data_IF_633780592938
#
_entry.id   IF_633780592938
#
_cell.length_a   1.000
_cell.length_b   1.000
_cell.length_c   1.000
_cell.angle_alpha   90.00
_cell.angle_beta   90.00
_cell.angle_gamma   90.00
#
_symmetry.space_group_name_H-M   'P 1'
#
loop_
_entity.id
_entity.type
_entity.pdbx_description
1 polymer ?
#
# COMPACT_ATOMS: atom_id res chain seq x y z
N UNK A 1 -21.61 1.87 -5.86
CA UNK A 1 -21.03 1.12 -4.56
C UNK A 1 -20.99 -0.47 -5.28
N UNK A 2 -20.09 -0.94 -5.08
CA UNK A 2 -20.12 -2.52 -4.94
C UNK A 2 -20.55 -3.23 -3.76
N UNK A 3 -21.73 -3.96 -4.20
CA UNK A 3 -22.16 -4.85 -2.98
C UNK A 3 -20.84 -5.98 -2.53
N UNK A 4 -20.98 -5.23 -0.84
CA UNK A 4 -19.73 -6.22 -0.28
C UNK A 4 -20.25 -7.37 0.08
N UNK A 5 -19.52 -8.62 -0.72
CA UNK A 5 -20.16 -10.21 -0.25
C UNK A 5 -20.29 -10.34 1.56
N UNK A 6 -21.53 -10.92 1.58
CA UNK A 6 -21.73 -11.28 2.95
C UNK A 6 -20.27 -12.41 3.82
N UNK A 7 -19.95 -13.13 2.94
CA UNK A 7 -18.62 -13.98 3.50
C UNK A 7 -17.32 -12.71 4.28
N UNK A 8 -16.96 -11.76 3.14
CA UNK A 8 -16.04 -10.78 3.45
C UNK A 8 -16.27 -9.46 3.90
N UNK A 9 -17.85 -9.50 4.46
CA UNK A 9 -18.44 -8.00 5.26
C UNK A 9 -17.52 -7.53 6.11
N UNK A 10 -16.25 -8.32 6.81
CA UNK A 10 -15.31 -8.14 8.17
C UNK A 10 -14.18 -7.47 7.24
N UNK A 11 -14.06 -7.27 6.14
CA UNK A 11 -13.07 -6.66 4.99
C UNK A 11 -13.32 -5.49 3.84
N UNK A 12 -14.78 -5.19 4.45
CA UNK A 12 -15.15 -3.75 4.10
C UNK A 12 -15.13 -3.04 5.23
N UNK A 13 -15.05 -3.52 6.70
CA UNK A 13 -15.10 -2.70 7.68
C UNK A 13 -14.18 -1.59 7.79
N UNK A 14 -14.35 -0.24 8.25
CA UNK A 14 -12.76 1.04 8.74
C UNK A 14 -11.94 -0.10 9.83
N UNK A 15 -10.64 0.05 10.02
CA UNK A 15 -9.87 -0.05 11.18
C UNK A 15 -9.10 1.32 11.22
N UNK A 16 -8.15 1.24 12.44
CA UNK A 16 -7.52 2.31 13.19
C UNK A 16 -6.83 2.68 11.64
N UNK A 17 -6.19 2.19 11.18
CA UNK A 17 -5.55 3.23 9.99
C UNK A 17 -5.75 2.95 8.61
N UNK A 18 -6.81 2.29 8.21
CA UNK A 18 -7.46 1.70 7.36
C UNK A 18 -9.06 3.00 7.43
N UNK A 19 -9.22 3.68 7.67
CA UNK A 19 -10.15 4.59 8.13
C UNK A 19 -11.41 4.99 6.96
N UNK A 20 -12.20 3.67 6.09
CA UNK A 20 -13.02 3.76 4.85
C UNK A 20 -14.26 4.45 5.39
N UNK A 21 -14.68 4.85 6.90
CA UNK A 21 -15.61 5.61 6.96
C UNK A 21 -15.41 7.17 6.99
N UNK A 22 -14.16 7.57 6.68
CA UNK A 22 -13.91 8.62 6.62
C UNK A 22 -14.41 9.42 5.57
N UNK A 23 -15.45 10.53 5.46
CA UNK A 23 -16.13 11.44 4.70
C UNK A 23 -15.21 11.99 3.69
N UNK A 24 -13.90 11.81 3.34
CA UNK A 24 -12.63 12.26 2.89
C UNK A 24 -12.11 11.11 1.56
N UNK A 25 -12.08 10.22 2.40
CA UNK A 25 -11.94 8.61 1.95
C UNK A 25 -12.99 8.39 0.86
N UNK A 26 -14.39 8.20 1.31
CA UNK A 26 -15.62 7.80 0.79
C UNK A 26 -15.60 9.12 -0.50
N UNK A 27 -15.31 9.96 -0.64
CA UNK A 27 -15.62 11.28 -1.52
C UNK A 27 -14.57 10.93 -2.75
N UNK A 28 -13.22 10.70 -2.05
CA UNK A 28 -12.05 10.49 -3.45
C UNK A 28 -12.23 8.80 -3.51
N UNK A 29 -12.98 7.74 -3.34
CA UNK A 29 -12.86 6.67 -3.56
C UNK A 29 -13.86 6.25 -4.65
N UNK A 30 -14.86 7.11 -4.49
CA UNK A 30 -15.92 7.58 -5.26
C UNK A 30 -15.56 8.30 -6.56
N UNK A 31 -14.77 9.44 -6.61
CA UNK A 31 -14.35 9.98 -7.61
C UNK A 31 -13.50 9.49 -8.67
N UNK A 32 -12.77 8.53 -7.92
CA UNK A 32 -11.94 7.75 -8.74
C UNK A 32 -12.16 6.37 -9.41
N UNK A 33 -13.38 5.83 -8.86
CA UNK A 33 -14.27 4.97 -9.55
C UNK A 33 -15.27 5.36 -10.24
N UNK A 34 -15.53 6.68 -10.57
CA UNK A 34 -16.82 7.31 -10.86
C UNK A 34 -17.37 6.40 -12.37
N UNK A 35 -15.99 5.69 -13.25
CA UNK A 35 -16.78 5.11 -14.52
C UNK A 35 -16.31 3.68 -14.52
N UNK A 36 -16.04 2.99 -13.06
CA UNK A 36 -15.72 1.33 -13.25
C UNK A 36 -17.02 0.49 -13.02
N UNK A 37 -16.98 -0.53 -14.01
CA UNK A 37 -18.11 -1.12 -13.98
C UNK A 37 -18.06 -2.58 -12.76
N UNK A 38 -16.81 -3.26 -12.53
CA UNK A 38 -16.84 -4.12 -11.56
C UNK A 38 -15.59 -3.27 -10.39
N UNK A 39 -16.12 -4.73 -9.18
CA UNK A 39 -14.87 -4.61 -8.45
C UNK A 39 -12.95 -4.59 -8.55
N UNK A 40 -13.25 -5.06 -9.69
CA UNK A 40 -11.47 -5.59 -10.56
C UNK A 40 -10.96 -4.22 -11.03
N UNK A 41 -12.02 -3.25 -11.44
CA UNK A 41 -12.10 -2.19 -12.44
C UNK A 41 -11.69 -1.29 -11.52
N UNK A 42 -12.51 -1.18 -10.81
CA UNK A 42 -12.40 -0.15 -9.21
C UNK A 42 -11.33 -0.22 -8.55
N UNK A 43 -10.68 -1.54 -8.10
CA UNK A 43 -9.62 -1.87 -7.33
C UNK A 43 -8.44 -1.43 -8.47
N UNK A 44 -8.36 -1.55 -9.56
CA UNK A 44 -7.20 -1.27 -10.39
C UNK A 44 -6.80 0.09 -10.49
N UNK A 45 -8.07 0.77 -10.38
CA UNK A 45 -8.36 2.58 -10.84
C UNK A 45 -7.44 3.00 -9.44
N UNK A 46 -7.93 2.53 -8.00
CA UNK A 46 -7.75 3.03 -6.70
C UNK A 46 -5.92 2.56 -6.53
N UNK A 47 -5.71 1.07 -7.32
CA UNK A 47 -3.95 0.74 -7.00
C UNK A 47 -3.27 1.84 -8.06
N UNK A 48 -3.93 2.73 -9.19
CA UNK A 48 -2.94 2.91 -10.10
C UNK A 48 -3.07 4.30 -9.31
N UNK A 49 -3.86 5.30 -9.36
CA UNK A 49 -3.78 6.06 -8.20
C UNK A 49 -2.86 6.25 -7.09
N UNK A 50 -3.48 5.41 -5.96
CA UNK A 50 -2.26 5.39 -4.74
C UNK A 50 -0.41 5.32 -5.39
N UNK A 51 -0.49 4.29 -6.49
CA UNK A 51 0.90 3.72 -6.66
C UNK A 51 1.51 5.38 -6.74
N UNK A 52 0.65 5.87 -7.72
CA UNK A 52 1.14 6.89 -8.83
C UNK A 52 1.33 8.23 -8.44
N UNK A 53 0.27 8.65 -7.38
CA UNK A 53 0.32 10.13 -6.49
C UNK A 53 0.92 10.02 -4.73
N UNK A 54 1.28 8.96 -4.73
CA UNK A 54 2.25 8.79 -3.75
C UNK A 54 4.06 8.57 -3.98
N UNK A 55 4.68 8.65 -4.04
CA UNK A 55 6.26 8.68 -4.41
C UNK A 55 6.73 7.78 -2.94
N UNK A 56 7.34 6.69 -3.28
CA UNK A 56 7.74 5.73 -1.63
C UNK A 56 9.09 6.37 -1.18
N UNK A 57 8.75 6.37 -0.08
CA UNK A 57 9.74 7.37 0.69
C UNK A 57 9.50 6.62 2.14
N UNK A 58 10.77 6.46 3.25
CA UNK A 58 10.91 6.24 4.13
C UNK A 58 9.90 7.62 5.13
N UNK A 59 8.83 7.66 5.47
CA UNK A 59 8.16 8.42 5.99
C UNK A 59 7.66 7.90 7.22
N UNK A 60 7.07 8.70 8.34
CA UNK A 60 6.45 7.94 9.45
C UNK A 60 4.90 7.40 8.98
N UNK A 61 4.39 6.28 9.34
CA UNK A 61 3.47 5.82 9.22
C UNK A 61 1.99 6.68 9.94
N UNK A 62 1.38 7.03 9.44
CA UNK A 62 0.35 8.16 9.83
C UNK A 62 -1.66 7.57 9.83
N UNK A 63 -1.56 6.27 9.06
CA UNK A 63 -3.23 5.92 8.34
C UNK A 63 -3.69 6.51 7.40
N UNK A 64 -4.40 6.11 6.32
CA UNK A 64 -4.62 6.40 5.42
C UNK A 64 -5.85 7.88 5.26
N UNK A 65 -6.38 8.41 6.02
CA UNK A 65 -6.73 10.04 6.87
C UNK A 65 -5.63 10.35 6.52
N UNK A 66 -4.79 10.77 7.55
CA UNK A 66 -3.55 11.74 7.57
C UNK A 66 -2.22 11.36 6.52
N UNK A 67 -2.71 11.02 5.84
CA UNK A 67 -2.03 10.55 4.41
C UNK A 67 -2.07 11.38 3.67
N UNK A 68 -4.02 10.97 2.74
CA UNK A 68 -4.76 12.28 2.47
C UNK A 68 -4.03 13.91 2.71
N UNK A 69 -3.64 14.21 3.99
CA UNK A 69 -3.62 15.79 4.43
C UNK A 69 -2.11 15.96 3.94
N UNK A 70 -0.95 14.82 3.72
CA UNK A 70 0.16 15.10 3.72
C UNK A 70 0.42 15.77 2.74
N UNK A 71 1.25 17.43 2.77
CA UNK A 71 1.18 18.43 1.65
C UNK A 71 2.41 17.53 0.94
N UNK A 72 3.50 16.95 1.60
CA UNK A 72 4.00 16.03 0.60
C UNK A 72 3.67 14.73 0.22
N UNK A 73 3.65 14.52 -1.39
CA UNK A 73 3.20 13.51 -1.46
C UNK A 73 3.75 12.04 -1.81
N UNK A 74 4.22 12.23 -0.36
CA UNK A 74 5.49 10.50 -0.23
C UNK A 74 5.28 9.77 0.57
N UNK A 75 4.99 8.43 0.56
CA UNK A 75 5.18 7.27 1.89
C UNK A 75 5.41 6.23 1.54
N UNK A 76 5.46 5.49 2.91
CA UNK A 76 5.99 3.99 2.85
C UNK A 76 4.86 3.15 2.78
N UNK A 77 5.31 1.94 2.10
CA UNK A 77 4.80 0.49 1.97
C UNK A 77 3.74 0.25 2.73
N UNK A 78 3.57 0.63 4.08
CA UNK A 78 2.30 0.61 4.61
C UNK A 78 1.40 2.06 4.82
N UNK A 79 1.13 2.93 4.59
CA UNK A 79 0.62 4.21 4.21
C UNK A 79 0.17 4.12 3.07
N UNK A 80 1.07 3.63 1.63
CA UNK A 80 0.35 3.64 0.63
C UNK A 80 -0.27 2.34 0.85
N UNK A 81 -0.46 1.07 1.61
CA UNK A 81 -1.24 -0.04 1.48
C UNK A 81 -2.40 0.34 2.26
N UNK A 82 -2.26 1.37 3.24
CA UNK A 82 -3.52 1.60 4.01
C UNK A 82 -4.56 2.26 3.75
N UNK A 83 -4.03 3.80 2.69
CA UNK A 83 -4.68 4.46 2.09
C UNK A 83 -5.29 3.41 1.01
N UNK A 84 -4.67 2.42 -0.28
CA UNK A 84 -5.36 2.05 -0.91
C UNK A 84 -6.67 0.74 -0.52
N UNK A 85 -6.23 0.67 0.75
CA UNK A 85 -7.28 -0.80 1.19
C UNK A 85 -8.32 0.65 1.97
N UNK A 86 -8.31 1.53 2.66
CA UNK A 86 -9.59 1.97 2.74
C UNK A 86 -9.79 2.84 1.81
N UNK A 87 -9.72 3.03 0.52
CA UNK A 87 -10.26 3.76 -0.33
C UNK A 87 -11.24 2.13 -1.29
N UNK A 88 -10.60 0.89 -1.07
CA UNK A 88 -11.08 -0.14 -1.77
C UNK A 88 -12.60 -0.53 -0.58
N UNK A 89 -12.16 -0.40 0.66
CA UNK A 89 -13.52 -0.94 1.60
C UNK A 89 -14.50 0.26 1.37
N UNK A 90 -14.18 1.63 1.04
CA UNK A 90 -14.61 2.82 1.03
C UNK A 90 -16.18 2.80 -0.36
N UNK A 91 -15.86 1.80 -1.17
CA UNK A 91 -16.58 1.50 -1.79
C UNK A 91 -17.22 0.15 -2.27
N UNK A 92 -16.90 -0.82 -0.92
CA UNK A 92 -17.53 -2.10 -1.23
C UNK A 92 -16.42 -3.22 -1.56
N UNK A 93 -15.76 -3.21 -1.54
CA UNK A 93 -14.68 -3.93 -2.16
C UNK A 93 -13.93 -4.74 -1.11
N UNK A 94 -13.76 -5.81 -0.65
CA UNK A 94 -12.98 -6.61 0.65
C UNK A 94 -11.36 -6.18 -0.05
N UNK A 95 -10.85 -5.82 1.26
CA UNK A 95 -9.69 -5.59 1.23
C UNK A 95 -8.54 -6.13 2.53
N UNK A 96 -7.47 -6.45 2.80
CA UNK A 96 -6.75 -6.78 4.04
C UNK A 96 -5.46 -7.11 3.72
N UNK A 97 -4.57 -7.06 4.33
CA UNK A 97 -3.22 -6.30 4.41
C UNK A 97 -2.59 -7.65 4.55
N UNK A 98 -1.65 -7.90 4.01
CA UNK A 98 -0.08 -9.07 3.86
C UNK A 98 0.87 -8.40 4.31
N UNK A 99 1.17 -8.80 5.48
CA UNK A 99 2.36 -8.84 5.76
C UNK A 99 3.84 -9.72 5.58
N UNK A 100 4.63 -9.80 4.24
CA UNK A 100 5.58 -10.63 4.53
C UNK A 100 7.05 -10.57 4.09
N UNK A 101 7.33 -11.60 4.82
CA UNK A 101 9.37 -11.23 4.28
C UNK A 101 8.97 -12.21 3.26
N UNK A 102 10.12 -10.98 2.18
CA UNK A 102 10.33 -11.39 0.76
C UNK A 102 11.23 -11.00 -0.36
N UNK A 103 11.59 -11.01 -0.95
CA UNK A 103 12.68 -10.88 -2.09
C UNK A 103 12.30 -9.77 -2.76
N UNK A 104 12.15 -8.02 -2.65
CA UNK A 104 11.66 -7.92 -3.68
C UNK A 104 12.44 -7.79 -5.19
N UNK A 105 11.22 -7.14 -5.44
CA UNK A 105 12.08 -6.61 -7.27
C UNK A 105 12.49 -5.44 -6.94
N UNK A 106 14.01 -5.27 -6.95
CA UNK A 106 14.63 -4.31 -6.64
C UNK A 106 15.89 -3.90 -7.83
N UNK A 107 15.48 -2.85 -8.79
CA UNK A 107 16.77 -2.67 -9.63
C UNK A 107 17.96 -1.93 -9.40
N UNK A 108 18.04 -1.32 -8.00
CA UNK A 108 19.09 -1.16 -7.74
C UNK A 108 19.47 -2.47 -7.12
N UNK A 109 21.19 -2.64 -7.48
CA UNK A 109 22.15 -3.65 -6.86
C UNK A 109 22.10 -3.28 -5.29
N UNK A 110 22.68 -1.90 -4.74
CA UNK A 110 23.33 -1.62 -3.61
C UNK A 110 21.98 -2.13 -2.90
N UNK A 111 20.85 -1.73 -2.80
CA UNK A 111 19.73 -1.97 -1.88
C UNK A 111 19.14 -3.56 -1.82
N UNK A 112 19.23 -3.48 -0.72
CA UNK A 112 18.78 -4.89 0.56
C UNK A 112 17.87 -5.44 -0.11
N UNK A 113 17.82 -7.04 -0.93
CA UNK A 113 16.71 -7.53 -1.54
C UNK A 113 15.55 -8.08 -1.26
N UNK A 114 16.39 -8.66 0.16
CA UNK A 114 15.39 -9.40 1.46
C UNK A 114 14.46 -8.02 2.33
N UNK A 115 13.64 -8.27 2.71
CA UNK A 115 12.78 -6.86 3.05
C UNK A 115 11.10 -7.72 3.73
N UNK A 116 11.02 -7.05 4.80
CA UNK A 116 9.85 -7.16 5.46
C UNK A 116 8.55 -6.18 4.90
N UNK A 117 7.44 -6.73 4.07
CA UNK A 117 7.01 -5.89 3.33
C UNK A 117 5.29 -5.73 4.11
N UNK A 118 4.52 -4.91 3.43
CA UNK A 118 3.24 -4.97 3.63
C UNK A 118 2.17 -4.42 2.34
N UNK A 119 2.03 -4.96 1.78
CA UNK A 119 0.99 -5.14 0.58
C UNK A 119 -0.80 -5.27 0.98
N UNK A 120 -1.31 -5.31 0.21
CA UNK A 120 -2.83 -5.63 0.03
C UNK A 120 -3.15 -6.92 -1.07
N UNK A 121 -3.95 -7.76 -0.21
CA UNK A 121 -5.21 -8.17 -1.25
C UNK A 121 -6.30 -7.97 -1.39
N UNK A 122 -6.96 -7.93 -2.55
CA UNK A 122 -8.61 -7.85 -2.53
C UNK A 122 -9.02 -8.36 -3.35
N UNK A 123 -10.38 -8.42 -3.12
CA UNK A 123 -11.53 -9.17 -3.31
C UNK A 123 -11.98 -9.06 -5.03
N UNK A 124 -11.71 -9.43 -5.75
CA UNK A 124 -12.40 -8.84 -7.60
C UNK A 124 -13.58 -9.06 -7.91
N UNK A 125 -14.43 -10.64 -6.87
CA UNK A 125 -15.51 -11.00 -7.35
C UNK A 125 -15.29 -11.73 -7.61
N UNK A 126 -14.43 -12.93 -8.27
CA UNK A 126 -13.95 -14.30 -7.86
C UNK A 126 -12.75 -14.78 -7.34
N UNK A 127 -11.74 -13.95 -7.14
CA UNK A 127 -10.48 -14.50 -6.72
C UNK A 127 -9.97 -13.21 -5.51
N UNK A 128 -8.99 -13.50 -5.33
CA UNK A 128 -8.22 -12.60 -3.73
C UNK A 128 -6.97 -12.20 -4.86
N UNK A 129 -6.86 -11.11 -5.48
CA UNK A 129 -5.51 -10.79 -6.12
C UNK A 129 -4.76 -9.96 -5.09
N UNK A 130 -4.24 -10.45 -5.26
CA UNK A 130 -2.52 -8.62 -5.32
C UNK A 130 -2.59 -7.85 -5.77
N UNK A 131 -2.55 -6.83 -4.72
CA UNK A 131 -2.18 -5.44 -5.17
C UNK A 131 -1.47 -4.36 -3.54
N UNK A 132 -0.23 -4.21 -4.62
CA UNK A 132 0.98 -3.46 -3.91
C UNK A 132 1.22 -2.60 -4.48
N UNK A 133 0.42 -1.31 -3.70
CA UNK A 133 0.85 -0.30 -4.53
C UNK A 133 2.02 0.64 -4.14
N UNK A 134 3.08 0.10 -3.68
CA UNK A 134 4.48 0.67 -3.00
C UNK A 134 5.35 1.26 -4.33
N UNK A 135 5.61 0.73 -5.30
CA UNK A 135 6.31 1.50 -6.02
C UNK A 135 5.97 1.53 -7.79
N UNK A 136 5.73 3.23 -7.64
CA UNK A 136 4.91 3.77 -8.96
C UNK A 136 6.02 4.69 -9.71
N UNK A 137 5.33 5.87 -10.56
CA UNK A 137 6.35 6.86 -10.69
C UNK A 137 6.95 7.47 -9.77
N UNK A 138 8.65 7.69 -11.31
CA UNK A 138 9.45 8.49 -9.92
C UNK A 138 10.05 7.36 -9.05
N UNK A 139 9.93 6.14 -9.24
CA UNK A 139 10.67 5.38 -8.05
C UNK A 139 11.39 3.81 -9.38
N UNK A 140 11.22 4.45 -10.48
CA UNK A 140 11.92 3.57 -11.36
C UNK A 140 13.63 3.40 -11.40
N UNK A 141 14.28 4.11 -10.57
CA UNK A 141 15.76 4.30 -10.75
C UNK A 141 15.90 3.29 -9.90
N UNK A 142 15.15 2.61 -8.38
CA UNK A 142 15.42 2.15 -7.65
C UNK A 142 14.63 0.29 -7.69
N UNK A 143 13.69 0.85 -7.84
CA UNK A 143 11.83 -0.10 -7.70
C UNK A 143 11.81 -0.38 -9.23
N UNK A 144 11.48 -2.01 -9.40
CA UNK A 144 10.62 -2.63 -10.70
C UNK A 144 9.40 -1.49 -10.23
N UNK A 145 8.19 -1.31 -11.37
CA UNK A 145 7.07 -0.76 -11.03
C UNK A 145 5.85 -1.83 -10.74
N UNK A 146 5.39 -1.64 -9.38
CA UNK A 146 4.56 -2.93 -9.29
C UNK A 146 3.16 -2.23 -10.11
N UNK A 147 2.94 -3.54 -10.38
CA UNK A 147 1.44 -4.35 -11.65
C UNK A 147 0.27 -4.90 -10.70
N UNK A 148 -1.09 -4.24 -11.16
CA UNK A 148 -1.80 -4.79 -10.67
C UNK A 148 -1.95 -6.10 -10.67
N UNK A 149 -2.41 -7.01 -9.46
CA UNK A 149 -2.52 -8.96 -9.89
C UNK A 149 -0.73 -9.35 -10.36
N UNK A 150 0.18 -8.87 -9.80
CA UNK A 150 1.29 -9.33 -9.88
C UNK A 150 2.04 -8.99 -8.85
N UNK A 151 2.82 -10.14 -8.46
CA UNK A 151 3.62 -9.92 -6.89
C UNK A 151 5.11 -8.71 -7.35
N UNK A 152 5.40 -8.23 -6.86
CA UNK A 152 6.42 -7.26 -6.45
C UNK A 152 7.30 -8.00 -5.79
N UNK A 153 7.73 -9.11 -5.57
CA UNK A 153 8.68 -9.73 -5.05
C UNK A 153 8.70 -11.13 -5.73
N UNK A 154 10.34 -11.52 -6.00
CA UNK A 154 10.53 -12.72 -6.76
C UNK A 154 10.18 -14.33 -6.04
N UNK A 155 10.10 -14.03 -4.72
CA UNK A 155 10.09 -15.05 -3.81
C UNK A 155 9.40 -14.53 -1.96
N UNK A 156 8.54 -15.37 -1.64
CA UNK A 156 8.23 -15.30 -0.43
C UNK A 156 8.55 -16.29 0.62
N UNK A 157 9.22 -15.69 1.96
CA UNK A 157 9.20 -16.84 2.75
C UNK A 157 8.32 -17.10 3.29
N UNK A 158 7.70 -15.85 3.87
CA UNK A 158 6.26 -16.03 5.16
C UNK A 158 5.78 -15.22 4.99
N UNK A 159 4.11 -15.36 5.07
CA UNK A 159 3.57 -14.47 4.84
C UNK A 159 2.39 -14.51 5.90
N UNK A 160 1.74 -13.55 6.09
CA UNK A 160 0.16 -13.18 7.55
C UNK A 160 -0.27 -12.48 6.76
N UNK A 161 -1.86 -13.53 6.73
CA UNK A 161 -2.59 -12.45 6.41
C UNK A 161 -3.39 -11.07 7.44
N UNK A 162 -3.86 -10.45 7.53
CA UNK A 162 -4.45 -9.27 8.43
C UNK A 162 -5.35 -8.59 8.23
N UNK A 163 -6.66 -8.39 8.80
CA UNK A 163 -7.92 -7.64 8.50
C UNK A 163 -7.31 -6.00 8.94
N UNK A 164 -6.61 -5.51 10.26
CA UNK A 164 -5.86 -4.55 10.45
C UNK A 164 -4.78 -4.81 11.00
N UNK A 165 -3.74 -3.85 11.24
CA UNK A 165 -3.10 -3.34 11.81
C UNK A 165 -2.72 -3.04 13.66
N UNK A 166 -2.09 -3.65 14.17
CA UNK A 166 -2.01 -3.47 15.42
C UNK A 166 -1.40 -1.87 15.70
N UNK A 167 -1.51 -1.30 16.59
CA UNK A 167 -0.67 -0.26 17.29
C UNK A 167 0.80 -0.55 17.55
N UNK A 168 1.28 -1.91 18.24
CA UNK A 168 2.39 -1.99 18.80
C UNK A 168 3.17 -2.28 17.24
N UNK A 169 2.27 -2.95 16.60
CA UNK A 169 3.20 -2.83 14.99
C UNK A 169 3.57 -1.51 14.52
N UNK A 170 2.59 -1.00 14.32
CA UNK A 170 2.78 0.59 13.62
C UNK A 170 4.16 1.06 14.35
N UNK A 171 4.24 1.52 15.59
CA UNK A 171 5.29 1.87 17.00
C UNK A 171 6.34 1.23 16.25
N UNK A 172 6.47 0.16 16.25
CA UNK A 172 7.59 -0.56 16.21
C UNK A 172 8.36 -0.36 14.83
N UNK A 173 7.60 -0.26 13.99
CA UNK A 173 7.92 -0.21 12.54
C UNK A 173 8.25 1.22 12.22
N UNK A 174 7.89 2.40 12.90
CA UNK A 174 8.12 3.80 13.28
C UNK A 174 9.33 4.05 13.84
N UNK A 175 9.69 3.36 14.90
CA UNK A 175 10.81 3.51 15.36
C UNK A 175 12.11 2.80 14.70
N UNK A 176 12.03 1.91 14.25
CA UNK A 176 13.04 0.85 13.10
C UNK A 176 12.88 1.97 11.34
N UNK A 177 12.24 2.50 11.24
CA UNK A 177 12.58 3.11 10.14
C UNK A 177 12.91 4.75 10.76
N UNK A 178 13.12 5.16 11.86
CA UNK A 178 14.00 6.16 12.77
C UNK A 178 15.19 6.21 12.64
N UNK A 179 15.58 4.68 13.15
CA UNK A 179 17.23 4.56 13.86
C UNK A 179 17.59 3.32 13.09
N UNK A 180 17.08 2.36 12.40
CA UNK A 180 17.87 1.02 11.93
C UNK A 180 19.05 1.88 10.92
N UNK A 181 20.19 1.27 10.81
CA UNK A 181 21.46 1.25 10.20
C UNK A 181 20.38 0.92 8.25
N UNK A 182 19.26 0.00 8.05
CA UNK A 182 19.23 -0.17 6.75
C UNK A 182 18.06 1.38 6.48
N UNK A 183 17.62 1.86 7.42
CA UNK A 183 16.51 2.92 6.61
C UNK A 183 17.55 4.14 6.09
N UNK A 184 19.23 4.08 7.13
CA UNK A 184 20.30 5.09 6.88
C UNK A 184 20.90 5.01 5.14
N UNK A 185 21.25 3.51 5.08
CA UNK A 185 21.51 2.94 3.76
C UNK A 185 20.67 3.40 2.56
N UNK A 186 19.01 2.58 3.03
CA UNK A 186 18.12 3.37 2.37
C UNK A 186 17.80 4.71 1.71
N UNK A 187 18.31 5.55 2.70
CA UNK A 187 18.19 7.29 2.26
C UNK A 187 19.44 7.46 1.58
N UNK A 188 20.88 7.18 2.07
CA UNK A 188 21.77 7.44 1.40
C UNK A 188 21.79 6.94 -0.52
N UNK A 189 21.32 6.16 -0.61
CA UNK A 189 21.36 5.15 -2.09
C UNK A 189 20.19 6.49 -2.76
N UNK A 190 18.90 6.74 -1.88
CA UNK A 190 18.12 7.39 -3.20
C UNK A 190 18.55 8.62 -3.04
N UNK A 191 19.66 9.52 -2.32
CA UNK A 191 20.29 10.77 -2.83
C UNK A 191 21.50 10.55 -3.22
N UNK A 192 21.83 9.41 -3.61
CA UNK A 192 23.14 9.27 -4.88
C UNK A 192 22.36 9.26 -5.97
N UNK A 193 21.48 8.61 -6.32
CA UNK A 193 20.62 8.20 -7.83
C UNK A 193 19.60 9.62 -7.86
N UNK A 194 19.56 10.93 -7.11
CA UNK A 194 18.86 11.81 -7.52
C UNK A 194 17.14 11.68 -7.10
N UNK A 195 16.73 10.34 -6.13
CA UNK A 195 15.06 9.72 -6.32
C UNK A 195 15.09 11.03 -5.27
N UNK A 196 13.54 11.30 -6.00
CA UNK A 196 12.51 12.33 -5.73
C UNK A 196 13.20 13.60 -5.67
N UNK A 197 14.06 13.98 -6.32
CA UNK A 197 14.59 15.66 -6.47
C UNK A 197 13.89 16.00 -7.68
#
# INVERSE_FOLDING_TARGET
MFPCPEAFKKFCEPTRYAESDDPRIIKLARKITKKDKTPKQAARSIFRWVRDNYLWDIKPIVGARRLLERREKRALCTDKTNLFIALCRAVGIPARYVLADCWLKIRDKELPRKSRHIYAEVWTGEEWEVADPSFGKGSEKLFQICVFGKPSWTRVIHKKRMRSLSPLLVFIVNLIMKYSSFSRVVREEMRKVGYGK
#
